data_IF_715535237360
#
_entry.id   IF_715535237360
#
_cell.length_a   1.000
_cell.length_b   1.000
_cell.length_c   1.000
_cell.angle_alpha   90.00
_cell.angle_beta   90.00
_cell.angle_gamma   90.00
#
_symmetry.space_group_name_H-M   'P 1'
#
loop_
_entity.id
_entity.type
_entity.pdbx_description
1 polymer ?
#
# COMPACT_ATOMS: atom_id res chain seq x y z
N UNK A 1 18.98 20.32 2.04
CA UNK A 1 19.22 18.68 1.35
C UNK A 1 17.65 18.26 1.57
N UNK A 2 17.33 17.72 0.60
CA UNK A 2 16.28 16.85 0.77
C UNK A 2 16.49 15.26 1.42
N UNK A 3 15.84 15.32 2.50
CA UNK A 3 15.89 14.16 3.03
C UNK A 3 15.75 12.73 2.41
N UNK A 4 16.53 11.81 2.39
CA UNK A 4 16.32 10.53 1.64
C UNK A 4 14.49 9.71 1.60
N UNK A 5 14.04 9.41 0.86
CA UNK A 5 12.64 8.79 1.34
C UNK A 5 12.28 7.65 2.18
N UNK A 6 13.61 7.01 1.51
CA UNK A 6 13.88 5.58 2.34
C UNK A 6 14.34 5.53 3.66
N UNK A 7 15.24 6.45 4.09
CA UNK A 7 16.36 7.17 5.05
C UNK A 7 14.89 7.75 6.28
N UNK A 8 13.78 8.40 5.96
CA UNK A 8 13.01 8.82 6.36
C UNK A 8 11.33 8.65 6.38
N UNK A 9 10.08 8.91 6.04
CA UNK A 9 8.99 8.30 5.93
C UNK A 9 9.19 6.88 5.51
N UNK A 10 9.61 6.28 4.62
CA UNK A 10 9.74 5.14 4.07
C UNK A 10 10.37 3.95 5.30
N UNK A 11 11.28 4.37 6.51
CA UNK A 11 12.05 3.84 6.99
C UNK A 11 11.89 2.45 6.78
N UNK A 12 11.03 2.53 7.48
CA UNK A 12 10.20 1.00 8.62
C UNK A 12 8.94 1.30 7.56
N UNK A 13 8.98 1.20 6.58
CA UNK A 13 7.52 1.00 5.69
C UNK A 13 7.96 -0.28 4.50
N UNK A 14 7.70 -1.64 5.14
CA UNK A 14 8.22 -2.95 4.44
C UNK A 14 7.16 -3.24 3.42
N UNK A 15 6.24 -2.40 3.39
CA UNK A 15 4.50 -2.30 2.14
C UNK A 15 5.20 -1.61 0.80
N UNK A 16 6.33 -0.32 0.58
CA UNK A 16 6.69 0.08 -0.05
C UNK A 16 7.06 -1.11 -1.09
N UNK A 17 8.27 -2.07 -1.14
CA UNK A 17 8.34 -2.74 -1.73
C UNK A 17 7.32 -3.44 -2.75
N UNK A 18 6.61 -4.20 -2.22
CA UNK A 18 5.82 -4.63 -2.81
C UNK A 18 4.92 -4.03 -3.62
N UNK A 19 4.45 -2.72 -3.54
CA UNK A 19 3.37 -2.03 -3.98
C UNK A 19 4.50 -1.13 -4.96
N UNK A 20 5.46 -0.42 -5.07
CA UNK A 20 6.39 -0.59 -6.20
C UNK A 20 5.97 -1.28 -7.26
N UNK A 21 6.89 -3.07 -6.69
CA UNK A 21 7.10 -4.02 -8.13
C UNK A 21 5.08 -3.59 -8.73
N UNK A 22 4.18 -3.72 -7.88
CA UNK A 22 2.88 -3.78 -8.46
C UNK A 22 2.43 -2.35 -8.92
N UNK A 23 2.76 -1.46 -8.82
CA UNK A 23 2.93 -0.38 -9.93
C UNK A 23 3.52 -0.11 -10.86
N UNK A 24 4.53 -0.84 -10.95
CA UNK A 24 5.61 -0.93 -11.79
C UNK A 24 4.55 -1.56 -13.42
N UNK A 25 4.21 -3.21 -12.57
CA UNK A 25 3.38 -3.31 -13.57
C UNK A 25 1.57 -3.20 -14.40
N UNK A 26 1.12 -2.09 -13.17
CA UNK A 26 0.17 -1.39 -13.32
C UNK A 26 0.54 -0.24 -14.19
N UNK A 27 1.61 0.68 -14.59
CA UNK A 27 1.94 1.62 -15.38
C UNK A 27 1.30 2.69 -14.54
N UNK A 28 1.79 3.70 -15.72
CA UNK A 28 0.86 5.10 -15.30
C UNK A 28 -0.19 4.89 -16.12
N UNK A 29 -1.73 4.56 -15.14
CA UNK A 29 -2.83 3.90 -15.40
C UNK A 29 -3.46 5.57 -15.21
N UNK A 30 -3.50 6.35 -16.31
CA UNK A 30 -3.97 7.96 -16.97
C UNK A 30 -5.47 8.07 -16.03
N UNK A 31 -6.23 6.94 -16.57
CA UNK A 31 -7.45 6.89 -16.13
C UNK A 31 -7.94 6.44 -14.25
N UNK A 32 -6.31 5.96 -13.71
CA UNK A 32 -6.53 5.92 -12.33
C UNK A 32 -6.31 7.01 -11.39
N UNK A 33 -5.22 8.01 -12.54
CA UNK A 33 -4.72 9.19 -11.77
C UNK A 33 -4.89 10.41 -12.75
N UNK A 34 -6.56 11.08 -12.71
CA UNK A 34 -6.97 11.58 -14.15
C UNK A 34 -6.05 13.42 -13.24
N UNK A 35 -5.58 13.51 -11.98
CA UNK A 35 -4.81 14.32 -11.31
C UNK A 35 -3.87 14.33 -10.71
N UNK A 36 -3.42 13.63 -11.22
CA UNK A 36 -1.55 13.39 -10.35
C UNK A 36 -0.78 14.75 -10.43
N UNK A 37 -1.24 15.09 -9.73
CA UNK A 37 -0.26 16.82 -9.39
C UNK A 37 1.15 16.53 -9.50
N UNK A 38 1.80 17.64 -9.87
CA UNK A 38 2.96 17.42 -10.48
C UNK A 38 4.05 16.88 -9.37
N UNK A 39 3.80 17.89 -8.15
CA UNK A 39 4.56 16.93 -6.91
C UNK A 39 4.74 15.61 -6.79
N UNK A 40 3.38 14.73 -6.68
CA UNK A 40 3.08 13.00 -6.77
C UNK A 40 4.02 12.88 -7.58
N UNK A 41 4.31 13.32 -8.95
CA UNK A 41 5.11 12.59 -9.87
C UNK A 41 6.67 13.24 -9.55
N UNK A 42 7.15 14.17 -9.18
CA UNK A 42 8.58 14.01 -8.79
C UNK A 42 8.51 12.60 -7.59
N UNK A 43 7.66 12.84 -7.13
CA UNK A 43 7.69 12.34 -5.40
C UNK A 43 8.30 10.90 -6.25
N UNK A 44 7.60 10.54 -7.16
CA UNK A 44 7.39 8.91 -7.70
C UNK A 44 8.86 8.82 -8.38
N UNK A 45 9.16 9.75 -8.93
CA UNK A 45 10.60 10.02 -9.33
C UNK A 45 11.48 9.60 -8.46
N UNK A 46 11.69 10.06 -7.46
CA UNK A 46 12.57 10.26 -6.41
C UNK A 46 12.98 9.07 -5.55
N UNK A 47 11.30 8.29 -5.56
CA UNK A 47 11.38 7.18 -5.05
C UNK A 47 11.57 5.54 -5.67
N UNK A 48 11.35 5.98 -6.96
CA UNK A 48 12.26 5.28 -7.96
C UNK A 48 13.59 5.25 -8.23
N UNK A 49 14.49 6.23 -8.13
CA UNK A 49 15.58 6.49 -8.09
C UNK A 49 16.52 6.05 -7.07
N UNK A 50 15.72 6.36 -5.51
CA UNK A 50 15.77 5.55 -4.03
C UNK A 50 16.22 4.23 -4.23
N UNK A 51 14.96 3.42 -4.53
CA UNK A 51 14.76 1.55 -5.00
C UNK A 51 15.56 1.45 -5.53
N UNK A 52 16.04 2.19 -6.67
CA UNK A 52 17.58 1.57 -7.70
C UNK A 52 18.23 1.50 -7.36
N UNK A 53 18.26 2.83 -6.71
CA UNK A 53 20.27 2.99 -5.77
C UNK A 53 19.83 1.64 -4.86
N UNK A 54 19.01 1.84 -3.88
CA UNK A 54 19.11 0.39 -2.46
C UNK A 54 19.55 -0.93 -3.38
N UNK A 55 18.92 -1.56 -4.17
CA UNK A 55 18.69 -2.53 -4.83
C UNK A 55 20.05 -2.67 -6.13
N UNK A 56 20.69 -1.55 -6.23
CA UNK A 56 21.65 -1.41 -7.18
C UNK A 56 21.94 -2.15 -8.49
N UNK A 57 20.14 -1.50 -8.83
CA UNK A 57 19.76 -1.37 -10.09
C UNK A 57 19.99 -0.36 -11.16
N UNK A 58 21.05 0.76 -11.00
CA UNK A 58 20.86 1.71 -11.38
C UNK A 58 20.98 1.81 -12.64
N UNK A 59 21.55 1.34 -13.50
CA UNK A 59 20.93 0.96 -15.08
C UNK A 59 19.97 0.79 -15.78
N UNK A 60 18.71 0.45 -14.69
CA UNK A 60 17.37 0.82 -15.18
C UNK A 60 16.96 1.61 -14.24
N UNK A 61 17.46 2.62 -13.74
CA UNK A 61 17.12 4.10 -13.39
C UNK A 61 16.94 5.04 -14.10
N UNK A 62 17.07 5.06 -15.62
CA UNK A 62 16.69 6.08 -16.83
C UNK A 62 15.66 6.51 -16.73
N UNK A 63 15.71 8.07 -16.05
CA UNK A 63 14.48 8.78 -16.00
C UNK A 63 13.85 9.10 -17.40
N UNK A 64 12.31 8.62 -17.29
CA UNK A 64 11.60 9.13 -18.69
C UNK A 64 11.31 7.52 -18.97
N UNK A 65 12.32 6.64 -19.14
CA UNK A 65 11.95 5.53 -20.15
C UNK A 65 11.19 4.34 -19.56
N UNK A 66 11.27 4.26 -17.86
CA UNK A 66 10.41 3.56 -16.99
C UNK A 66 8.61 3.84 -17.46
N UNK A 67 8.32 4.88 -17.84
CA UNK A 67 6.82 5.64 -17.70
C UNK A 67 6.41 5.00 -19.40
N UNK A 68 6.96 5.59 -20.24
CA UNK A 68 7.41 5.14 -21.63
C UNK A 68 7.05 3.43 -22.22
N UNK A 69 8.27 2.92 -21.71
CA UNK A 69 8.71 1.38 -21.93
C UNK A 69 8.00 0.39 -21.35
N UNK A 70 7.06 -0.03 -21.19
CA UNK A 70 6.14 -1.23 -21.10
C UNK A 70 7.28 -2.73 -20.49
N UNK A 71 8.49 -2.90 -21.17
CA UNK A 71 8.69 -4.06 -21.62
C UNK A 71 9.86 -3.83 -20.19
N UNK A 72 10.38 -2.46 -20.13
CA UNK A 72 11.66 -2.28 -19.29
C UNK A 72 10.63 -1.86 -17.83
N UNK A 73 9.99 -1.85 -17.71
CA UNK A 73 8.84 -1.66 -16.46
C UNK A 73 8.68 -3.13 -15.83
N UNK A 74 8.01 -4.11 -17.19
CA UNK A 74 7.92 -5.33 -16.42
C UNK A 74 8.93 -6.16 -16.52
N UNK A 75 10.03 -6.31 -16.93
CA UNK A 75 11.51 -6.43 -16.82
C UNK A 75 12.21 -6.52 -15.26
N UNK A 76 11.60 -5.18 -14.89
CA UNK A 76 12.21 -4.33 -13.84
C UNK A 76 11.25 -4.86 -12.82
N UNK A 77 10.03 -5.15 -12.87
CA UNK A 77 9.02 -5.68 -11.47
C UNK A 77 9.84 -7.23 -11.41
N UNK A 78 10.20 -7.90 -12.60
CA UNK A 78 10.28 -9.09 -12.65
C UNK A 78 11.71 -9.75 -11.69
N UNK A 79 12.67 -8.71 -11.80
CA UNK A 79 13.94 -8.40 -11.65
C UNK A 79 13.92 -8.51 -9.63
N UNK A 80 13.07 -7.29 -9.48
CA UNK A 80 12.61 -7.06 -8.14
C UNK A 80 11.91 -8.10 -7.42
N UNK A 81 11.19 -8.60 -7.81
CA UNK A 81 9.98 -9.94 -7.29
C UNK A 81 11.41 -10.74 -7.10
N UNK A 82 11.66 -11.09 -7.90
CA UNK A 82 13.11 -11.69 -7.95
C UNK A 82 14.25 -11.63 -6.64
N UNK A 83 15.18 -10.94 -6.29
CA UNK A 83 15.20 -10.27 -5.01
C UNK A 83 14.61 -10.37 -3.86
N UNK A 84 13.74 -9.59 -3.45
CA UNK A 84 12.84 -8.99 -2.85
C UNK A 84 11.78 -10.29 -1.85
N UNK A 85 11.43 -10.90 -3.10
CA UNK A 85 10.50 -11.60 -2.75
C UNK A 85 9.26 -11.23 -2.43
N UNK A 86 8.63 -10.52 -3.01
CA UNK A 86 7.29 -9.71 -2.34
C UNK A 86 5.83 -11.04 -1.93
N UNK A 87 5.47 -10.47 -1.01
CA UNK A 87 3.76 -11.08 -0.43
C UNK A 87 3.01 -11.63 -1.51
N UNK A 88 2.08 -12.44 -0.80
CA UNK A 88 1.55 -13.02 -1.78
C UNK A 88 0.40 -11.70 -2.31
N UNK A 89 0.00 -11.07 -2.00
CA UNK A 89 -0.69 -9.55 -2.34
C UNK A 89 -0.14 -9.54 -3.46
N UNK A 90 0.93 -9.21 -3.61
CA UNK A 90 1.97 -8.05 -4.79
C UNK A 90 1.82 -9.54 -5.85
N UNK A 91 2.42 -10.54 -5.71
CA UNK A 91 1.89 -11.83 -6.76
C UNK A 91 1.07 -11.99 -7.66
N UNK A 92 -0.38 -12.08 -6.70
CA UNK A 92 -1.40 -12.12 -7.39
C UNK A 92 -1.76 -11.10 -7.88
N UNK A 93 -1.80 -9.37 -7.63
CA UNK A 93 -2.05 -8.27 -8.02
C UNK A 93 -0.95 -8.06 -9.55
N UNK A 94 -0.21 -8.60 -9.28
CA UNK A 94 0.58 -8.67 -10.33
C UNK A 94 0.28 -9.23 -11.57
N UNK A 95 -0.13 -10.67 -11.42
CA UNK A 95 -0.60 -11.96 -12.14
C UNK A 95 -2.12 -11.36 -13.05
N UNK A 96 -2.73 -10.67 -11.58
CA UNK A 96 -4.27 -10.23 -12.21
C UNK A 96 -4.02 -9.01 -13.33
N UNK A 97 -3.42 -7.97 -13.03
CA UNK A 97 -3.07 -7.03 -13.93
C UNK A 97 -2.37 -7.35 -15.51
N UNK A 98 -1.22 -8.09 -15.47
CA UNK A 98 -0.99 -8.87 -16.60
C UNK A 98 -2.19 -9.48 -17.66
N UNK A 99 -2.58 -10.80 -16.84
CA UNK A 99 -3.84 -11.13 -17.70
C UNK A 99 -5.04 -10.04 -17.91
N UNK A 100 -5.29 -8.91 -17.88
CA UNK A 100 -6.17 -7.97 -17.59
C UNK A 100 -5.64 -6.93 -18.93
N UNK A 101 -4.23 -6.80 -19.16
CA UNK A 101 -3.30 -6.29 -19.70
C UNK A 101 -3.56 -7.18 -21.03
N UNK A 102 -3.41 -8.60 -21.06
CA UNK A 102 -3.14 -9.32 -21.88
C UNK A 102 -4.93 -9.44 -22.87
N UNK A 103 -5.61 -9.23 -21.93
CA UNK A 103 -7.22 -9.51 -22.78
C UNK A 103 -7.51 -8.25 -23.55
N UNK A 104 -7.10 -6.91 -23.04
CA UNK A 104 -7.25 -5.71 -23.38
C UNK A 104 -6.24 -5.63 -24.82
N UNK A 105 -5.32 -6.13 -24.40
CA UNK A 105 -4.60 -6.18 -25.90
C UNK A 105 -4.72 -7.03 -26.93
N UNK A 106 -5.85 -7.95 -26.86
CA UNK A 106 -5.73 -9.09 -28.17
C UNK A 106 -7.24 -8.05 -28.41
N UNK A 107 -7.48 -7.13 -27.97
CA UNK A 107 -9.22 -6.51 -28.79
C UNK A 107 -8.36 -5.64 -29.47
N UNK A 108 -7.15 -4.99 -29.63
CA UNK A 108 -6.56 -3.78 -30.46
C UNK A 108 -6.60 -4.75 -31.64
N UNK A 109 -6.64 -3.63 -33.14
CA UNK A 109 -6.72 -3.62 -34.27
C UNK A 109 -5.34 -4.97 -34.81
N UNK A 110 -4.24 -4.68 -33.94
CA UNK A 110 -3.11 -5.05 -34.35
C UNK A 110 -2.09 -5.43 -33.08
N UNK A 111 -2.39 -6.82 -32.18
CA UNK A 111 -1.82 -7.05 -31.11
C UNK A 111 -0.18 -7.43 -31.27
N UNK A 112 0.68 -6.96 -31.09
CA UNK A 112 1.82 -7.14 -30.93
C UNK A 112 2.02 -8.66 -30.16
N UNK A 113 2.87 -9.52 -30.82
CA UNK A 113 2.77 -11.11 -30.47
C UNK A 113 3.63 -10.89 -29.42
N UNK A 114 5.10 -10.79 -29.54
CA UNK A 114 6.07 -10.68 -28.41
C UNK A 114 6.00 -9.58 -27.00
N UNK A 115 5.00 -8.69 -27.10
CA UNK A 115 4.24 -8.04 -25.80
C UNK A 115 3.34 -9.14 -25.44
N UNK A 116 2.28 -9.79 -25.94
CA UNK A 116 1.28 -10.63 -25.39
C UNK A 116 1.98 -12.20 -24.88
N UNK A 117 2.91 -12.32 -25.17
CA UNK A 117 4.13 -13.90 -24.89
C UNK A 117 4.61 -13.03 -23.47
N UNK A 118 5.16 -12.07 -23.59
CA UNK A 118 5.90 -11.78 -22.65
C UNK A 118 4.69 -11.15 -21.19
N UNK A 119 3.41 -11.27 -21.45
CA UNK A 119 2.35 -10.84 -20.11
C UNK A 119 2.02 -12.19 -19.97
N UNK A 120 2.11 -13.34 -20.75
CA UNK A 120 1.43 -14.84 -20.70
C UNK A 120 2.58 -15.27 -19.64
N UNK A 121 3.73 -15.25 -19.68
CA UNK A 121 5.19 -15.94 -19.36
C UNK A 121 5.25 -15.22 -17.79
N UNK A 122 4.91 -13.81 -17.67
CA UNK A 122 5.48 -12.93 -16.30
C UNK A 122 4.18 -13.32 -15.67
N UNK A 123 2.38 -13.11 -16.13
CA UNK A 123 1.67 -14.07 -15.85
C UNK A 123 1.96 -15.17 -14.74
N UNK A 124 2.21 -15.99 -15.88
CA UNK A 124 2.46 -17.78 -15.28
C UNK A 124 3.44 -17.52 -14.18
N UNK A 125 4.24 -17.01 -14.44
CA UNK A 125 5.51 -16.97 -13.34
C UNK A 125 4.98 -16.12 -11.67
N UNK A 126 4.69 -15.10 -11.82
CA UNK A 126 3.66 -14.72 -10.63
C UNK A 126 2.47 -15.54 -10.01
N UNK A 127 1.82 -15.79 -11.01
CA UNK A 127 0.51 -16.95 -10.40
C UNK A 127 1.50 -18.14 -9.59
N UNK A 128 2.44 -19.33 -10.68
CA UNK A 128 2.92 -19.83 -9.76
C UNK A 128 4.10 -19.80 -8.47
N UNK A 129 4.35 -18.47 -8.23
CA UNK A 129 4.89 -18.09 -7.25
C UNK A 129 3.86 -17.88 -6.00
N UNK A 130 2.36 -17.06 -6.45
CA UNK A 130 1.79 -17.07 -5.42
C UNK A 130 1.41 -18.17 -4.84
N UNK A 131 0.90 -19.45 -6.10
CA UNK A 131 0.46 -20.52 -5.18
C UNK A 131 1.36 -21.43 -4.32
N UNK A 132 2.86 -21.20 -4.39
CA UNK A 132 4.13 -22.10 -3.59
C UNK A 132 4.32 -21.01 -2.40
N UNK A 133 3.69 -19.62 -2.26
CA UNK A 133 4.07 -18.73 -1.18
C UNK A 133 2.50 -19.05 -0.43
N UNK A 134 1.48 -19.36 -1.08
CA UNK A 134 -0.08 -19.55 -0.05
C UNK A 134 0.09 -21.26 0.21
N UNK A 135 1.05 -21.92 -0.44
CA UNK A 135 0.95 -23.63 0.31
C UNK A 135 1.97 -22.99 1.57
N UNK A 136 2.77 -22.49 1.65
CA UNK A 136 4.24 -22.30 2.76
C UNK A 136 3.45 -21.19 3.67
N UNK A 137 2.58 -20.27 3.61
CA UNK A 137 2.07 -19.60 4.50
C UNK A 137 0.80 -20.19 5.35
N UNK A 138 0.37 -21.50 4.25
CA UNK A 138 -0.70 -22.48 5.16
C UNK A 138 0.21 -23.52 6.00
N UNK A 139 1.19 -24.04 5.61
CA UNK A 139 1.96 -24.71 6.39
C UNK A 139 2.60 -24.44 7.75
N UNK A 140 2.69 -23.04 7.86
CA UNK A 140 3.38 -22.31 8.70
C UNK A 140 2.49 -21.80 9.56
N UNK A 141 1.09 -21.73 9.33
CA UNK A 141 -0.24 -21.45 10.35
C UNK A 141 -0.48 -19.73 10.18
N UNK A 142 -1.60 -19.91 9.62
CA UNK A 142 -1.35 -18.24 9.15
C UNK A 142 -1.96 -17.47 9.88
N UNK A 143 -2.43 -18.18 11.12
CA UNK A 143 -2.89 -16.99 12.69
C UNK A 143 -1.80 -17.18 13.26
N UNK A 144 -1.05 -17.69 13.41
CA UNK A 144 0.41 -17.48 14.17
C UNK A 144 1.42 -16.42 13.34
N UNK A 145 1.39 -16.69 11.73
CA UNK A 145 1.92 -15.43 11.36
C UNK A 145 1.30 -13.87 11.34
N UNK A 146 -0.23 -13.94 10.92
CA UNK A 146 -0.68 -12.59 11.47
C UNK A 146 -0.19 -12.32 12.83
N UNK A 147 -0.74 -12.57 13.77
CA UNK A 147 -0.19 -12.63 15.24
C UNK A 147 1.20 -11.61 15.16
N UNK A 148 2.39 -12.44 15.37
CA UNK A 148 3.39 -11.73 14.92
C UNK A 148 3.58 -10.80 14.03
N UNK A 149 3.11 -10.67 12.44
CA UNK A 149 3.03 -9.28 11.90
C UNK A 149 2.55 -8.25 12.93
N UNK A 150 1.41 -8.65 13.05
CA UNK A 150 0.60 -7.81 14.07
C UNK A 150 1.25 -6.69 14.81
N UNK A 151 1.78 -7.66 15.79
CA UNK A 151 2.66 -7.40 17.13
C UNK A 151 3.54 -6.44 16.40
N UNK A 152 4.12 -6.67 15.47
CA UNK A 152 5.59 -5.90 15.05
C UNK A 152 5.64 -4.94 14.54
N UNK A 153 4.22 -4.82 13.99
CA UNK A 153 3.36 -3.40 13.24
C UNK A 153 3.20 -2.49 14.88
N UNK A 154 2.85 -2.95 15.39
CA UNK A 154 2.00 -2.31 17.00
C UNK A 154 3.20 -2.17 17.33
N UNK A 155 4.33 -2.50 17.29
CA UNK A 155 5.18 -2.11 18.47
C UNK A 155 5.83 -1.45 17.53
N UNK A 156 5.97 -0.85 16.19
CA UNK A 156 6.69 -0.05 16.40
C UNK A 156 5.94 1.59 15.61
N UNK A 157 4.48 1.19 16.19
CA UNK A 157 3.56 2.29 16.06
C UNK A 157 3.80 2.76 17.22
N UNK A 158 3.99 1.77 18.83
CA UNK A 158 4.32 2.73 20.07
C UNK A 158 5.63 3.05 20.17
N UNK A 159 6.85 2.69 19.49
CA UNK A 159 7.67 2.89 19.40
C UNK A 159 8.21 5.02 18.52
N UNK A 160 6.91 5.08 18.32
CA UNK A 160 7.12 6.38 17.78
C UNK A 160 7.43 6.80 16.36
N UNK A 161 7.87 5.38 15.64
CA UNK A 161 7.80 5.38 14.25
C UNK A 161 7.12 6.28 13.15
N UNK A 162 6.03 6.33 13.31
CA UNK A 162 5.01 6.65 12.64
C UNK A 162 4.71 8.06 12.77
N UNK A 163 5.28 8.91 13.31
CA UNK A 163 5.07 9.92 14.37
C UNK A 163 4.67 11.37 13.64
N UNK A 164 5.47 11.31 12.04
CA UNK A 164 5.32 12.49 11.56
C UNK A 164 4.33 12.28 10.64
N UNK A 165 3.36 11.50 10.94
CA UNK A 165 1.81 11.58 10.34
C UNK A 165 0.82 12.13 11.58
N UNK A 166 -0.32 12.61 10.48
CA UNK A 166 -1.60 12.41 11.79
C UNK A 166 -1.96 11.55 12.35
N UNK A 167 -2.76 11.51 13.46
CA UNK A 167 -2.89 10.94 13.79
C UNK A 167 -3.98 9.32 13.38
N UNK A 168 -4.51 9.97 12.11
CA UNK A 168 -5.21 8.70 11.46
C UNK A 168 -4.58 8.24 10.62
N UNK A 169 -3.72 9.15 9.74
CA UNK A 169 -2.25 8.86 8.81
C UNK A 169 -1.42 7.41 9.41
N UNK A 170 -1.10 7.36 10.65
CA UNK A 170 -0.57 6.53 11.53
C UNK A 170 -1.42 5.38 11.61
N UNK A 171 -2.57 5.26 11.89
CA UNK A 171 -3.75 4.13 11.47
C UNK A 171 -3.45 3.53 9.80
N UNK A 172 -3.66 4.40 9.30
CA UNK A 172 -4.00 3.62 8.11
C UNK A 172 -2.12 3.08 7.53
N UNK A 173 -1.41 4.05 7.82
CA UNK A 173 0.34 3.27 7.38
C UNK A 173 0.54 1.88 8.02
N UNK A 174 -0.43 1.94 9.68
CA UNK A 174 -0.28 0.91 10.33
C UNK A 174 -1.31 -0.82 9.14
N UNK A 175 -2.10 -0.42 9.16
CA UNK A 175 -3.12 -0.90 8.32
C UNK A 175 -2.75 -1.12 6.96
N UNK A 176 -1.89 -0.66 6.19
CA UNK A 176 -1.48 -1.05 5.23
C UNK A 176 -0.32 -1.64 4.92
N UNK A 177 0.86 -0.99 5.94
CA UNK A 177 1.58 -2.43 6.28
C UNK A 177 1.02 -3.67 6.32
N UNK A 178 -0.11 -3.60 7.35
CA UNK A 178 -0.45 -5.06 7.67
C UNK A 178 -1.28 -5.71 6.59
N UNK A 179 -1.80 -5.00 6.10
CA UNK A 179 -2.62 -5.49 4.39
C UNK A 179 -1.50 -6.11 3.46
N UNK A 180 0.00 -5.95 2.99
CA UNK A 180 0.75 -6.17 2.34
C UNK A 180 1.36 -7.51 2.58
N UNK A 181 1.45 -7.43 3.83
CA UNK A 181 2.11 -8.58 4.62
C UNK A 181 1.38 -9.95 5.38
N UNK A 182 2.02 -10.41 6.12
CA UNK A 182 1.49 -11.62 6.34
C UNK A 182 -0.16 -11.71 7.14
N UNK A 183 0.06 -10.89 8.02
CA UNK A 183 -1.41 -10.34 8.38
C UNK A 183 -2.80 -10.62 7.48
N UNK A 184 -2.24 -9.29 6.57
CA UNK A 184 -3.10 -9.44 5.27
C UNK A 184 -3.24 -10.98 4.49
N UNK A 185 -1.90 -11.10 4.21
CA UNK A 185 -2.49 -13.10 3.90
C UNK A 185 -3.49 -13.94 4.42
N UNK A 186 -3.09 -13.70 5.88
CA UNK A 186 -4.24 -14.76 6.69
C UNK A 186 -5.47 -14.27 6.21
N UNK A 187 -5.61 -12.53 6.82
CA UNK A 187 -7.26 -12.08 6.32
C UNK A 187 -7.93 -12.89 5.02
N UNK A 188 -7.11 -12.69 3.45
CA UNK A 188 -7.15 -13.62 2.29
C UNK A 188 -7.60 -15.18 2.12
N UNK A 189 -6.68 -15.49 2.93
CA UNK A 189 -6.50 -17.09 2.94
C UNK A 189 -6.62 -18.34 3.88
N UNK A 190 -6.55 -17.18 5.01
CA UNK A 190 -8.00 -17.92 6.06
C UNK A 190 -9.45 -18.20 5.96
N UNK A 191 -10.32 -19.18 6.68
CA UNK A 191 -11.72 -19.08 6.88
C UNK A 191 -12.19 -18.18 7.34
N UNK A 192 -13.64 -17.88 6.53
CA UNK A 192 -14.16 -16.57 6.84
C UNK A 192 -14.12 -15.98 8.46
N UNK A 193 -14.65 -17.28 9.25
CA UNK A 193 -14.42 -16.79 10.46
C UNK A 193 -13.20 -16.80 11.58
N UNK A 194 -12.44 -17.47 10.71
CA UNK A 194 -10.88 -16.96 11.45
C UNK A 194 -10.29 -15.43 10.82
N UNK A 195 -10.88 -14.99 9.65
CA UNK A 195 -10.82 -13.36 8.95
C UNK A 195 -11.37 -12.65 9.75
N UNK A 196 -12.64 -12.94 9.93
CA UNK A 196 -13.37 -12.00 11.10
C UNK A 196 -12.88 -12.00 12.36
N UNK A 197 -12.35 -12.92 13.33
CA UNK A 197 -11.87 -12.71 14.44
C UNK A 197 -10.33 -11.68 14.30
N UNK A 198 -9.86 -12.07 13.34
CA UNK A 198 -8.59 -11.40 12.92
C UNK A 198 -8.94 -10.08 12.47
N UNK A 199 -9.78 -9.47 11.69
CA UNK A 199 -10.32 -8.15 11.66
C UNK A 199 -10.66 -7.34 13.05
N UNK A 200 -11.13 -8.22 13.57
CA UNK A 200 -12.13 -8.03 15.02
C UNK A 200 -11.13 -7.31 16.31
N UNK A 201 -10.62 -8.17 16.06
CA UNK A 201 -8.71 -7.76 17.32
C UNK A 201 -7.56 -6.83 16.40
N UNK A 202 -8.13 -6.39 15.57
CA UNK A 202 -7.36 -5.51 14.45
C UNK A 202 -8.41 -4.41 14.87
N UNK A 203 -9.23 -4.21 14.81
CA UNK A 203 -10.06 -3.06 15.07
C UNK A 203 -10.52 -2.27 16.28
N UNK A 204 -10.22 -3.28 17.43
CA UNK A 204 -9.57 -2.94 18.96
C UNK A 204 -8.34 -2.51 19.04
N UNK A 205 -7.37 -3.47 18.64
CA UNK A 205 -5.89 -2.85 19.23
C UNK A 205 -5.70 -1.68 18.30
N UNK A 206 -5.96 -1.10 17.28
CA UNK A 206 -5.89 0.10 16.12
C UNK A 206 -6.71 1.36 17.32
N UNK A 207 -8.13 0.71 17.48
CA UNK A 207 -9.39 1.86 18.32
C UNK A 207 -8.49 2.33 19.23
N UNK A 208 -8.32 1.33 20.37
CA UNK A 208 -7.29 1.85 21.33
C UNK A 208 -6.16 2.29 21.12
N UNK A 209 -4.86 2.28 20.65
CA UNK A 209 -3.43 3.04 20.19
C UNK A 209 -4.10 4.50 19.71
N UNK A 210 -5.00 4.41 18.70
CA UNK A 210 -5.34 5.77 17.95
C UNK A 210 -6.41 6.52 19.36
N UNK A 211 -6.99 6.03 20.12
CA UNK A 211 -7.51 6.97 20.94
C UNK A 211 -6.59 7.53 22.38
N UNK A 212 -5.38 6.58 22.17
CA UNK A 212 -4.47 7.33 23.62
C UNK A 212 -3.46 8.08 22.94
N UNK A 213 -3.82 8.41 21.30
CA UNK A 213 -3.16 9.33 20.67
C UNK A 213 -3.74 10.83 21.31
N UNK A 214 -4.77 10.68 21.63
CA UNK A 214 -5.55 12.35 22.36
C UNK A 214 -6.01 11.98 23.67
N UNK A 215 -5.21 11.05 24.33
CA UNK A 215 -6.22 10.75 25.94
C UNK A 215 -7.06 10.50 26.12
N UNK A 216 -8.03 9.75 25.04
CA UNK A 216 -9.31 9.59 24.86
C UNK A 216 -9.52 8.33 25.37
N UNK A 217 -11.40 7.85 25.45
CA UNK A 217 -11.52 6.60 25.63
C UNK A 217 -11.94 6.32 23.77
N UNK A 218 -12.00 4.97 23.20
CA UNK A 218 -11.74 4.76 22.00
C UNK A 218 -13.48 5.30 21.54
N UNK A 219 -14.21 5.53 22.25
CA UNK A 219 -15.65 5.58 22.05
C UNK A 219 -15.85 7.11 22.29
N UNK A 220 -15.34 7.86 22.60
CA UNK A 220 -14.93 9.33 22.53
C UNK A 220 -15.14 9.83 21.17
N UNK A 221 -15.90 10.96 21.30
CA UNK A 221 -16.29 11.53 19.63
C UNK A 221 -14.97 13.21 19.71
N UNK A 222 -14.55 13.01 19.01
CA UNK A 222 -13.79 14.13 18.31
C UNK A 222 -14.17 14.38 16.81
N UNK A 223 -14.31 16.21 16.87
CA UNK A 223 -14.02 16.46 15.13
C UNK A 223 -12.88 16.04 14.28
N UNK A 224 -13.63 15.65 13.01
CA UNK A 224 -12.51 14.95 12.17
C UNK A 224 -11.13 15.52 11.95
N UNK A 225 -11.02 16.85 12.32
CA UNK A 225 -9.73 17.77 12.22
C UNK A 225 -8.39 16.84 13.04
N UNK A 226 -8.99 16.83 14.21
CA UNK A 226 -8.31 16.30 15.35
C UNK A 226 -7.57 15.02 14.93
N UNK A 227 -8.04 14.41 14.19
CA UNK A 227 -7.31 13.04 13.38
C UNK A 227 -6.68 13.28 12.43
N UNK A 228 -6.69 14.66 11.54
CA UNK A 228 -6.15 14.15 10.43
C UNK A 228 -4.87 15.45 10.47
N UNK A 229 -5.04 16.39 11.53
CA UNK A 229 -4.38 17.20 11.58
C UNK A 229 -2.53 16.59 11.78
N UNK A 230 -1.80 17.17 10.83
CA UNK A 230 -0.74 16.50 11.02
C UNK A 230 0.55 17.55 11.30
N UNK A 231 1.03 16.48 12.52
CA UNK A 231 2.22 17.83 13.20
C UNK A 231 3.31 18.06 12.21
N UNK A 232 3.86 19.31 12.64
CA UNK A 232 5.00 20.34 11.83
C UNK A 232 6.09 19.08 12.52
N UNK A 233 6.29 18.83 11.45
CA UNK A 233 7.74 18.15 11.59
C UNK A 233 8.66 18.20 10.39
N UNK A 234 9.99 17.89 10.45
CA UNK A 234 11.03 18.15 9.58
C UNK A 234 10.20 16.84 8.64
N UNK A 235 10.54 17.47 6.81
CA UNK A 235 9.89 16.27 5.81
C UNK A 235 8.06 15.93 6.22
N UNK A 236 7.71 17.42 6.29
CA UNK A 236 6.34 17.34 6.56
C UNK A 236 5.62 16.77 4.69
N UNK A 237 6.22 17.58 4.06
CA UNK A 237 6.20 17.32 2.53
C UNK A 237 6.30 15.86 2.24
N UNK A 238 7.24 15.16 2.55
CA UNK A 238 8.10 13.91 2.04
C UNK A 238 6.99 12.53 2.80
N UNK A 239 6.57 13.31 4.02
CA UNK A 239 5.22 12.36 4.50
C UNK A 239 4.01 12.22 4.15
N UNK A 240 3.71 13.48 3.64
CA UNK A 240 2.69 13.94 3.45
C UNK A 240 2.47 12.75 1.70
N UNK A 241 3.56 13.00 1.11
CA UNK A 241 3.71 12.23 -0.36
C UNK A 241 3.87 11.28 -0.42
N UNK A 242 4.41 10.18 0.61
CA UNK A 242 4.73 9.00 0.83
C UNK A 242 3.27 8.35 1.19
N UNK A 243 2.34 8.94 2.37
CA UNK A 243 0.99 9.13 2.95
C UNK A 243 0.00 8.82 1.22
N UNK A 244 0.10 9.99 0.89
CA UNK A 244 -0.66 9.98 -0.87
C UNK A 244 -0.62 9.11 -1.90
N UNK A 245 0.61 8.27 -2.15
CA UNK A 245 1.27 7.47 -2.59
C UNK A 245 0.64 6.00 -2.29
N UNK A 246 0.79 5.90 -1.20
CA UNK A 246 0.24 4.60 -0.37
C UNK A 246 -1.24 4.42 -0.45
N UNK A 247 -1.60 5.74 -0.25
CA UNK A 247 -3.52 5.81 -0.50
C UNK A 247 -4.04 5.95 -1.89
N UNK A 248 -3.36 5.70 -2.96
CA UNK A 248 -3.27 6.64 -4.34
C UNK A 248 -4.52 5.50 -5.08
N UNK A 249 -4.49 4.12 -4.38
CA UNK A 249 -5.86 3.39 -4.62
C UNK A 249 -7.42 3.32 -4.11
N UNK A 250 -6.86 4.50 -2.97
CA UNK A 250 -8.52 4.98 -2.50
C UNK A 250 -9.13 5.79 -3.14
N UNK A 251 -10.56 5.85 -2.95
CA UNK A 251 -11.54 6.57 -3.71
C UNK A 251 -12.58 6.99 -3.11
N UNK A 252 -13.19 8.70 -3.14
CA UNK A 252 -13.88 9.33 -2.41
C UNK A 252 -15.34 8.58 -2.12
N UNK A 253 -15.48 7.36 -2.97
CA UNK A 253 -16.91 7.04 -2.90
C UNK A 253 -17.14 5.90 -2.43
N UNK A 254 -15.55 5.31 -2.79
CA UNK A 254 -15.97 3.68 -1.84
C UNK A 254 -15.13 3.58 -0.93
N UNK A 255 -14.00 4.72 -0.61
CA UNK A 255 -12.72 4.50 0.79
C UNK A 255 -12.80 6.03 1.02
N UNK A 256 -14.28 6.56 1.97
CA UNK A 256 -14.39 7.85 2.38
C UNK A 256 -13.18 8.80 3.12
N UNK A 257 -13.22 7.42 4.25
CA UNK A 257 -12.19 7.45 5.50
C UNK A 257 -10.83 7.66 4.94
N UNK A 258 -10.31 6.63 4.32
CA UNK A 258 -8.83 6.77 4.08
C UNK A 258 -8.37 7.36 2.54
N UNK A 259 -9.16 7.65 1.68
CA UNK A 259 -9.43 8.94 1.01
C UNK A 259 -9.16 9.75 1.50
N UNK A 260 -9.50 10.35 2.45
CA UNK A 260 -9.34 12.22 3.83
C UNK A 260 -8.43 11.59 4.59
N UNK A 261 -7.72 10.42 4.78
CA UNK A 261 -6.88 10.47 5.11
C UNK A 261 -5.51 10.86 4.96
N UNK A 262 -5.59 10.13 3.51
CA UNK A 262 -4.29 10.30 2.61
C UNK A 262 -4.14 11.27 1.35
N UNK A 263 -5.43 11.70 0.96
CA UNK A 263 -5.03 12.86 0.06
C UNK A 263 -5.83 13.65 0.33
N UNK A 264 -4.88 14.40 1.51
CA UNK A 264 -4.99 15.62 2.05
C UNK A 264 -4.75 16.97 1.28
N UNK A 265 -4.57 17.24 -0.02
CA UNK A 265 -4.52 18.29 -1.09
C UNK A 265 -5.36 18.15 -1.63
N UNK A 266 -6.72 17.26 -1.32
CA UNK A 266 -7.98 17.62 -1.79
C UNK A 266 -9.03 17.25 -0.69
N UNK A 267 -10.44 17.65 -1.20
CA UNK A 267 -11.28 17.81 -0.56
C UNK A 267 -11.71 16.70 0.24
N UNK A 268 -12.07 16.81 1.95
CA UNK A 268 -12.40 15.86 2.52
C UNK A 268 -14.13 15.10 1.90
N UNK A 269 -13.84 13.77 1.84
CA UNK A 269 -14.61 13.18 1.22
C UNK A 269 -16.19 12.88 1.53
N UNK A 270 -17.40 13.18 1.04
CA UNK A 270 -18.40 13.29 1.41
C UNK A 270 -18.61 12.21 2.09
N UNK A 271 -18.27 11.01 2.33
CA UNK A 271 -18.32 9.86 3.75
C UNK A 271 -17.73 10.20 4.42
N UNK A 272 -17.02 10.83 4.78
CA UNK A 272 -16.17 10.93 5.42
C UNK A 272 -16.83 11.32 7.20
N UNK A 273 -17.03 10.72 8.38
CA UNK A 273 -17.76 11.45 9.46
C UNK A 273 -16.70 12.99 9.86
N UNK A 274 -18.02 13.64 9.96
CA UNK A 274 -17.69 15.03 10.79
C UNK A 274 -17.20 15.25 12.00
N UNK A 275 -18.03 14.59 13.02
CA UNK A 275 -17.68 13.82 14.72
C UNK A 275 -17.50 12.12 14.44
N UNK A 276 -16.24 11.78 15.16
CA UNK A 276 -16.03 10.45 15.08
C UNK A 276 -14.56 10.15 16.14
N UNK A 277 -15.45 9.02 16.93
CA UNK A 277 -14.21 8.32 17.64
C UNK A 277 -13.44 7.20 16.98
N UNK A 278 -12.41 7.14 17.68
CA UNK A 278 -11.32 6.53 17.09
C UNK A 278 -11.88 4.79 16.56
N UNK A 279 -12.84 4.14 17.54
CA UNK A 279 -13.65 3.42 16.81
C UNK A 279 -14.08 3.47 15.59
N UNK A 280 -15.09 4.20 15.30
CA UNK A 280 -15.72 4.80 14.32
C UNK A 280 -14.86 5.02 13.04
N UNK A 281 -13.79 5.15 13.45
CA UNK A 281 -12.78 5.67 12.05
C UNK A 281 -12.14 4.62 11.97
N UNK A 282 -11.40 3.42 12.66
CA UNK A 282 -10.44 2.49 12.33
C UNK A 282 -11.90 1.57 11.81
N UNK A 283 -12.90 1.24 12.46
CA UNK A 283 -13.95 0.33 11.57
C UNK A 283 -14.34 0.25 10.46
N UNK A 284 -14.47 1.62 9.87
CA UNK A 284 -14.46 2.34 8.77
C UNK A 284 -12.89 2.11 7.59
N UNK A 285 -11.94 2.39 8.12
CA UNK A 285 -10.78 1.75 7.72
C UNK A 285 -10.24 1.05 7.75
N UNK A 286 -10.59 -0.28 8.55
CA UNK A 286 -10.42 -1.91 8.57
C UNK A 286 -11.35 -1.97 7.21
N UNK A 287 -12.66 -2.03 7.28
CA UNK A 287 -13.60 -2.18 6.40
C UNK A 287 -12.93 -1.87 4.87
N UNK A 288 -12.83 -0.47 4.74
CA UNK A 288 -11.96 0.13 3.13
C UNK A 288 -11.21 -0.80 2.84
N UNK A 289 -10.48 -1.09 3.65
CA UNK A 289 -8.64 -1.86 3.63
C UNK A 289 -8.88 -3.71 3.39
N UNK A 290 -9.32 -4.02 4.19
CA UNK A 290 -9.43 -5.78 4.08
C UNK A 290 -10.93 -6.07 3.51
N UNK A 291 -12.23 -5.51 3.95
CA UNK A 291 -13.76 -5.71 2.97
C UNK A 291 -13.66 -6.51 1.57
#
# INVERSE_FOLDING_TARGET
MTTQLLDGPGRTLECIHPKFMVDLVQGVDVARHPHLGPQQLQFRERLTQEIMTHTRLRPWAMAGMLNENAALRLGLAEKLAGMLDPGHLALTLMADKLNTLRQQAHLRAQPSPGLLEQYAELSSHFTQRAVYKEKALTQRGLTVQAGEHSEQIFTRWRAGHYDGWSLAGRCFIVLEELRWGAFGDACRLAKDDVSAMLKDNLRSMAANYLAQGINASPATRHFYHQWLTTPASAGLIDHKDMLGWLGDWCQADKHPVSWSVTQNWQTVALGMPRLCSAKRLVEAMVEEIFG
#
